data_IF_979793580296
#
_entry.id   IF_979793580296
#
_cell.length_a   1.000
_cell.length_b   1.000
_cell.length_c   1.000
_cell.angle_alpha   90.00
_cell.angle_beta   90.00
_cell.angle_gamma   90.00
#
_symmetry.space_group_name_H-M   'P 1'
#
loop_
_entity.id
_entity.type
_entity.pdbx_description
1 polymer ?
#
# COMPACT_ATOMS: atom_id res chain seq x y z
N UNK A 1 8.46 -5.64 39.94
CA UNK A 1 9.05 -5.34 38.51
C UNK A 1 8.11 -4.68 38.22
N UNK A 2 8.96 -3.47 37.15
CA UNK A 2 8.03 -2.90 36.44
C UNK A 2 7.36 -3.21 34.84
N UNK A 3 6.34 -3.03 34.91
CA UNK A 3 5.80 -3.63 33.69
C UNK A 3 5.92 -2.75 32.12
N UNK A 4 7.02 -3.31 31.48
CA UNK A 4 8.14 -2.37 30.08
C UNK A 4 6.08 -1.91 29.59
N UNK A 5 5.93 -1.03 29.10
CA UNK A 5 4.52 -0.33 28.54
C UNK A 5 4.39 -1.59 27.21
N UNK A 6 5.43 -2.33 26.53
CA UNK A 6 5.06 -2.98 25.40
C UNK A 6 5.68 -4.56 25.73
N UNK A 7 6.10 -4.96 26.86
CA UNK A 7 6.66 -6.33 27.12
C UNK A 7 7.86 -6.55 26.72
N UNK A 8 8.44 -5.69 25.78
CA UNK A 8 9.46 -6.22 24.87
C UNK A 8 10.87 -6.27 25.88
N UNK A 9 11.73 -7.73 25.35
CA UNK A 9 12.74 -7.46 25.73
C UNK A 9 14.19 -6.01 25.83
N UNK A 10 14.80 -6.15 26.01
CA UNK A 10 15.81 -4.90 25.96
C UNK A 10 16.42 -4.86 24.63
N UNK A 11 16.05 -3.62 24.12
CA UNK A 11 16.83 -3.56 22.65
C UNK A 11 18.04 -3.84 22.45
N UNK A 12 19.09 -3.43 23.38
CA UNK A 12 20.30 -4.10 23.07
C UNK A 12 20.71 -5.57 22.61
N UNK A 13 19.63 -6.42 23.55
CA UNK A 13 19.49 -7.56 23.31
C UNK A 13 18.59 -8.23 21.62
N UNK A 14 17.85 -7.41 21.35
CA UNK A 14 16.94 -7.51 20.17
C UNK A 14 18.12 -7.61 18.90
N UNK A 15 18.90 -6.07 18.99
CA UNK A 15 19.93 -5.52 18.17
C UNK A 15 20.89 -6.81 17.99
N UNK A 16 21.23 -7.67 19.46
CA UNK A 16 22.70 -8.35 19.43
C UNK A 16 21.67 -9.61 18.23
N UNK A 17 20.67 -9.96 18.77
CA UNK A 17 20.11 -11.73 17.89
C UNK A 17 20.29 -10.94 16.03
N UNK A 18 19.50 -9.92 16.08
CA UNK A 18 19.60 -9.57 14.41
C UNK A 18 20.84 -8.93 13.63
N UNK A 19 21.61 -8.58 14.27
CA UNK A 19 23.26 -8.76 13.99
C UNK A 19 23.75 -9.92 13.76
N UNK A 20 23.02 -10.77 14.58
CA UNK A 20 23.72 -12.18 14.68
C UNK A 20 23.24 -13.11 13.60
N UNK A 21 21.78 -12.87 13.17
CA UNK A 21 20.79 -13.68 12.48
C UNK A 21 21.38 -13.42 11.10
N UNK A 22 21.30 -11.80 10.69
CA UNK A 22 21.68 -11.29 9.25
C UNK A 22 23.09 -12.10 8.83
N UNK A 23 23.65 -12.09 9.75
CA UNK A 23 25.93 -12.17 9.35
C UNK A 23 25.60 -13.51 9.65
N UNK A 24 24.75 -14.99 10.30
CA UNK A 24 24.56 -15.98 10.53
C UNK A 24 26.02 -16.46 11.30
N UNK A 25 26.34 -15.19 12.55
CA UNK A 25 28.33 -15.44 12.89
C UNK A 25 28.00 -14.55 14.02
N UNK A 26 28.21 -14.85 15.21
CA UNK A 26 28.37 -13.67 16.24
C UNK A 26 29.71 -13.22 16.18
N UNK A 27 31.08 -13.43 15.76
CA UNK A 27 31.90 -13.31 15.90
C UNK A 27 31.59 -12.02 14.76
N UNK A 28 31.34 -11.60 13.37
CA UNK A 28 30.36 -10.13 12.90
C UNK A 28 29.73 -9.49 12.90
N UNK A 29 28.44 -9.90 13.65
CA UNK A 29 27.72 -9.42 14.56
C UNK A 29 28.65 -8.54 15.32
N UNK A 30 29.28 -8.82 16.01
CA UNK A 30 30.51 -8.66 17.77
C UNK A 30 30.81 -7.16 17.21
N UNK A 31 32.11 -7.89 15.87
CA UNK A 31 32.58 -6.80 15.21
C UNK A 31 31.70 -5.69 14.65
N UNK A 32 30.36 -5.83 13.78
CA UNK A 32 29.72 -4.52 13.79
C UNK A 32 29.07 -4.11 14.71
N UNK A 33 28.91 -4.27 15.86
CA UNK A 33 27.97 -3.73 17.20
C UNK A 33 29.12 -3.65 18.41
N UNK A 34 30.63 -3.08 17.81
CA UNK A 34 31.60 -2.75 18.30
C UNK A 34 31.63 -3.66 20.01
N UNK A 35 31.14 -4.50 20.55
CA UNK A 35 31.54 -5.26 21.04
C UNK A 35 32.11 -6.51 21.18
N UNK A 36 31.85 -7.42 21.93
CA UNK A 36 32.68 -9.06 22.11
C UNK A 36 31.75 -9.71 21.61
N UNK A 37 32.21 -11.04 20.35
CA UNK A 37 31.57 -12.40 20.32
C UNK A 37 30.91 -12.96 21.44
N UNK A 38 31.39 -12.72 22.79
CA UNK A 38 30.91 -13.54 24.21
C UNK A 38 29.93 -12.21 24.72
N UNK A 39 30.14 -11.75 24.22
CA UNK A 39 28.52 -10.35 24.94
C UNK A 39 27.61 -10.41 23.81
N UNK A 40 27.49 -10.65 22.66
CA UNK A 40 26.63 -11.04 21.87
C UNK A 40 25.93 -12.20 22.13
N UNK A 41 27.00 -13.57 22.24
CA UNK A 41 26.47 -14.90 22.72
C UNK A 41 25.64 -14.58 23.87
N UNK A 42 26.21 -13.89 25.56
CA UNK A 42 25.35 -13.60 26.13
C UNK A 42 24.29 -13.31 26.12
N UNK A 43 24.04 -11.43 25.31
CA UNK A 43 22.44 -10.96 24.74
C UNK A 43 21.65 -11.98 24.09
N UNK A 44 22.58 -12.74 23.36
CA UNK A 44 20.97 -13.67 22.42
C UNK A 44 20.43 -14.69 23.51
N UNK A 45 21.56 -15.95 24.56
CA UNK A 45 21.12 -16.58 25.46
C UNK A 45 20.01 -15.79 26.28
N UNK A 46 19.77 -14.53 26.56
CA UNK A 46 19.37 -13.82 27.70
C UNK A 46 18.18 -13.86 26.92
N UNK A 47 18.12 -13.49 25.34
CA UNK A 47 16.97 -13.33 24.56
C UNK A 47 15.82 -15.02 24.63
N UNK A 48 17.15 -15.98 24.72
CA UNK A 48 16.35 -17.42 24.45
C UNK A 48 16.10 -17.81 25.73
N UNK A 49 16.19 -17.68 26.86
CA UNK A 49 15.99 -17.99 28.49
C UNK A 49 14.81 -17.18 28.59
N UNK A 50 14.60 -15.63 28.29
CA UNK A 50 13.43 -14.48 28.20
C UNK A 50 12.34 -15.67 27.67
N UNK A 51 12.52 -15.69 26.40
CA UNK A 51 11.67 -16.70 25.39
C UNK A 51 11.04 -17.82 25.66
N UNK A 52 12.18 -18.92 26.37
CA UNK A 52 12.16 -20.11 26.41
C UNK A 52 11.92 -20.77 25.01
N UNK A 53 12.81 -20.29 23.94
CA UNK A 53 13.21 -21.43 22.92
C UNK A 53 14.57 -20.84 22.75
N UNK A 54 15.00 -21.73 21.61
CA UNK A 54 16.56 -21.80 20.95
C UNK A 54 15.86 -20.86 19.76
N UNK A 55 16.97 -20.14 19.35
CA UNK A 55 16.44 -18.90 18.01
C UNK A 55 17.73 -19.63 17.22
N UNK A 56 18.89 -19.97 17.73
CA UNK A 56 19.63 -20.22 17.07
C UNK A 56 20.58 -22.43 16.87
N UNK A 57 20.81 -22.41 16.18
CA UNK A 57 21.44 -23.91 16.15
C UNK A 57 23.02 -23.56 16.17
N UNK A 58 24.28 -24.45 16.57
CA UNK A 58 25.23 -24.27 15.88
C UNK A 58 25.46 -25.17 15.05
N UNK A 59 26.20 -25.20 14.20
CA UNK A 59 27.02 -25.51 13.12
C UNK A 59 28.70 -25.40 13.01
N UNK A 60 28.97 -26.59 12.56
CA UNK A 60 30.31 -26.89 12.66
C UNK A 60 31.37 -25.21 12.23
N UNK A 61 30.53 -24.72 11.26
CA UNK A 61 31.29 -23.12 11.02
C UNK A 61 29.89 -22.01 10.80
N UNK A 62 29.73 -21.61 12.31
CA UNK A 62 28.89 -20.44 12.10
C UNK A 62 27.51 -20.96 13.08
N UNK A 63 26.08 -20.54 12.65
CA UNK A 63 25.61 -20.54 13.16
C UNK A 63 24.11 -20.44 12.52
N UNK A 64 22.91 -21.05 12.44
CA UNK A 64 21.61 -20.93 11.62
C UNK A 64 20.45 -20.92 12.53
N UNK A 65 19.46 -20.40 12.21
CA UNK A 65 18.10 -19.87 12.37
C UNK A 65 17.53 -21.36 13.00
N UNK A 66 16.67 -21.32 13.91
CA UNK A 66 15.66 -21.97 14.26
C UNK A 66 14.08 -21.44 13.43
N UNK A 67 13.30 -21.98 13.09
CA UNK A 67 12.15 -21.31 12.38
C UNK A 67 11.41 -20.63 13.70
N UNK A 68 11.26 -20.49 15.13
CA UNK A 68 11.33 -18.84 15.64
C UNK A 68 12.26 -17.80 15.73
N UNK A 69 13.47 -18.64 15.04
CA UNK A 69 14.41 -17.85 15.37
C UNK A 69 14.34 -16.83 14.09
N UNK A 70 13.83 -17.43 12.93
CA UNK A 70 13.67 -16.88 11.44
C UNK A 70 12.43 -15.72 11.36
N UNK A 71 11.32 -16.24 12.30
CA UNK A 71 10.01 -15.85 12.45
C UNK A 71 10.58 -14.20 13.07
N UNK A 72 11.12 -14.28 14.20
CA UNK A 72 11.39 -13.24 14.97
C UNK A 72 12.55 -12.32 14.28
N UNK A 73 13.94 -12.78 13.45
CA UNK A 73 14.27 -12.32 12.80
C UNK A 73 13.52 -11.48 11.18
N UNK A 74 12.91 -12.14 10.81
CA UNK A 74 11.69 -11.32 9.69
C UNK A 74 11.36 -9.89 10.39
N UNK A 75 10.63 -10.09 11.30
CA UNK A 75 10.15 -9.30 12.33
C UNK A 75 11.48 -8.06 12.40
N UNK A 76 12.24 -8.37 13.22
CA UNK A 76 13.00 -7.34 13.81
C UNK A 76 13.60 -6.64 12.95
N UNK A 77 14.29 -7.08 11.54
CA UNK A 77 14.66 -6.53 10.22
C UNK A 77 13.62 -5.93 9.62
N UNK A 78 12.15 -5.84 9.30
CA UNK A 78 11.37 -5.08 9.01
C UNK A 78 10.33 -3.66 9.79
N UNK A 79 10.96 -4.26 11.09
CA UNK A 79 10.81 -2.90 12.45
C UNK A 79 12.19 -1.90 12.44
N UNK A 80 13.19 -2.59 12.82
CA UNK A 80 14.25 -1.28 12.50
C UNK A 80 14.51 -1.08 11.21
N UNK A 81 14.34 -1.18 9.98
CA UNK A 81 14.71 -0.76 8.58
C UNK A 81 13.50 0.37 8.89
N UNK A 82 12.07 0.21 9.63
CA UNK A 82 10.95 1.25 9.93
C UNK A 82 11.75 1.72 10.52
N UNK A 83 11.99 1.79 11.69
CA UNK A 83 13.00 2.35 12.71
C UNK A 83 13.48 3.81 12.24
N UNK A 84 14.82 2.71 11.27
CA UNK A 84 16.04 3.54 10.55
C UNK A 84 15.43 4.63 9.78
N UNK A 85 14.39 4.51 8.84
CA UNK A 85 13.77 5.49 7.80
C UNK A 85 12.99 6.33 8.36
N UNK A 86 12.32 6.14 9.75
CA UNK A 86 11.54 7.34 10.22
C UNK A 86 13.19 8.50 11.02
N UNK A 87 13.89 7.71 11.04
CA UNK A 87 14.75 8.65 11.68
C UNK A 87 15.29 9.13 11.23
N UNK A 88 15.71 8.68 9.81
CA UNK A 88 16.23 9.59 8.50
C UNK A 88 15.36 10.32 8.07
N UNK A 89 13.75 10.38 7.98
CA UNK A 89 12.78 11.12 7.56
C UNK A 89 13.21 12.48 8.16
N UNK A 90 13.12 12.04 9.95
CA UNK A 90 13.32 13.03 10.99
C UNK A 90 14.58 14.18 10.56
N UNK A 91 15.95 13.41 10.21
CA UNK A 91 17.11 14.33 10.01
C UNK A 91 16.93 14.83 8.66
N UNK A 92 15.96 14.78 8.04
CA UNK A 92 16.20 15.32 6.56
C UNK A 92 14.80 16.34 6.80
N UNK A 93 13.91 16.71 7.77
CA UNK A 93 13.02 17.10 7.91
C UNK A 93 13.56 18.73 8.03
N UNK A 94 15.28 19.09 7.92
CA UNK A 94 15.41 20.45 7.89
C UNK A 94 16.32 20.53 6.85
N UNK A 95 16.65 19.64 5.62
CA UNK A 95 17.46 19.84 4.29
C UNK A 95 17.51 19.65 3.64
N UNK A 96 16.26 18.40 3.09
CA UNK A 96 15.87 17.85 1.64
C UNK A 96 14.39 18.65 1.20
N UNK A 97 15.25 19.45 0.13
CA UNK A 97 13.28 19.97 -1.15
C UNK A 97 13.06 18.71 -1.47
N UNK A 98 12.64 17.64 -0.79
CA UNK A 98 12.26 16.17 -1.21
C UNK A 98 10.50 16.18 -0.84
N UNK A 99 9.79 15.93 -1.47
CA UNK A 99 8.29 16.00 -1.15
C UNK A 99 7.86 14.30 -1.17
N UNK A 100 7.52 13.68 -0.16
CA UNK A 100 6.71 12.14 -0.19
C UNK A 100 5.59 12.13 -0.78
N UNK A 101 5.49 11.92 -1.62
CA UNK A 101 3.68 11.41 -2.17
C UNK A 101 3.43 10.19 -2.09
N UNK A 102 2.22 9.87 -1.31
CA UNK A 102 2.30 8.23 -1.47
C UNK A 102 1.02 8.09 -2.11
N UNK A 103 0.24 6.94 -2.25
CA UNK A 103 -0.60 6.31 -3.04
C UNK A 103 -1.15 4.46 -2.82
N UNK A 104 -2.27 3.96 -3.57
CA UNK A 104 -2.29 2.33 -3.75
C UNK A 104 -1.38 2.22 -5.08
N UNK A 105 -0.93 1.24 -5.32
CA UNK A 105 -0.04 0.43 -6.87
C UNK A 105 -0.81 0.83 -7.72
N UNK A 106 -2.58 0.76 -8.19
CA UNK A 106 -2.46 1.21 -9.12
C UNK A 106 -2.80 2.53 -9.32
N UNK A 107 -3.43 3.36 -8.35
CA UNK A 107 -3.72 4.89 -7.86
C UNK A 107 -1.74 5.38 -9.10
N UNK A 108 -0.87 4.77 -8.08
CA UNK A 108 0.35 5.23 -8.91
C UNK A 108 -0.03 4.82 -10.07
N UNK A 109 0.12 4.12 -10.57
CA UNK A 109 0.46 3.77 -12.01
C UNK A 109 -0.22 4.31 -12.99
N UNK A 110 -1.61 4.39 -12.98
CA UNK A 110 -2.69 5.05 -13.65
C UNK A 110 -2.78 6.48 -13.73
N UNK A 111 -2.67 6.69 -12.60
CA UNK A 111 -2.98 8.25 -12.37
C UNK A 111 -2.12 9.24 -11.68
N UNK A 112 -1.11 9.05 -10.13
CA UNK A 112 -0.18 9.44 -9.93
C UNK A 112 0.80 10.06 -10.40
N UNK A 113 1.81 8.71 -11.01
CA UNK A 113 2.79 9.31 -11.64
C UNK A 113 2.64 9.68 -12.59
N UNK A 114 1.68 9.54 -14.01
CA UNK A 114 1.47 10.71 -14.69
C UNK A 114 1.24 12.10 -14.47
N UNK A 115 0.52 11.82 -13.42
CA UNK A 115 0.60 13.60 -13.03
C UNK A 115 1.62 13.91 -12.39
N UNK A 116 2.42 13.35 -11.18
CA UNK A 116 3.95 13.72 -11.14
C UNK A 116 5.06 13.59 -12.16
N UNK A 117 4.91 13.28 -13.10
CA UNK A 117 5.92 13.58 -14.68
C UNK A 117 5.62 14.34 -15.08
N UNK A 118 4.10 14.97 -15.37
CA UNK A 118 4.20 16.17 -15.84
C UNK A 118 4.40 17.32 -14.78
N UNK A 119 4.20 17.62 -13.68
CA UNK A 119 4.39 18.14 -13.12
C UNK A 119 5.89 18.38 -12.74
N UNK A 120 6.79 17.34 -12.67
CA UNK A 120 7.96 17.46 -12.53
C UNK A 120 8.69 17.90 -13.92
N UNK A 121 8.26 17.82 -15.14
CA UNK A 121 8.65 18.63 -16.51
C UNK A 121 8.62 20.20 -16.46
N UNK A 122 8.06 20.37 -15.48
CA UNK A 122 7.24 22.26 -15.10
C UNK A 122 8.78 22.56 -13.98
N UNK A 123 8.81 21.40 -13.46
CA UNK A 123 9.92 21.84 -11.58
C UNK A 123 10.72 20.73 -11.54
N UNK A 124 11.87 20.30 -12.56
CA UNK A 124 12.47 19.80 -12.79
C UNK A 124 13.60 19.81 -11.07
N UNK A 125 13.62 20.79 -10.41
CA UNK A 125 14.42 21.12 -9.48
C UNK A 125 13.91 20.73 -7.90
N UNK A 126 12.08 20.16 -8.32
CA UNK A 126 11.68 19.30 -7.12
C UNK A 126 12.30 17.32 -7.09
N UNK A 127 12.88 17.58 -6.23
CA UNK A 127 12.73 16.12 -5.62
C UNK A 127 11.49 15.55 -5.54
N UNK A 128 11.14 14.55 -5.88
CA UNK A 128 9.78 13.65 -5.44
C UNK A 128 9.66 12.16 -5.51
N UNK A 129 9.65 11.75 -3.92
CA UNK A 129 9.66 10.37 -3.89
C UNK A 129 8.23 9.88 -3.63
N UNK A 130 7.74 8.62 -4.65
CA UNK A 130 6.75 8.20 -4.54
C UNK A 130 6.62 7.03 -3.99
N UNK A 131 5.51 7.03 -2.78
CA UNK A 131 5.68 5.74 -1.68
C UNK A 131 4.52 5.02 -2.34
N UNK A 132 4.53 3.97 -2.69
CA UNK A 132 3.45 2.72 -2.68
C UNK A 132 3.04 1.56 -1.66
N UNK A 133 1.75 1.79 -1.27
CA UNK A 133 1.66 0.61 -0.53
C UNK A 133 -0.12 0.27 -0.16
N UNK A 134 -0.67 -1.16 -0.75
CA UNK A 134 -1.87 -1.31 -1.15
C UNK A 134 -2.64 -1.49 0.36
N UNK A 135 -1.76 -0.95 1.64
CA UNK A 135 -2.66 -1.13 2.84
C UNK A 135 -2.78 0.77 3.21
N UNK A 136 -3.53 0.13 4.21
CA UNK A 136 -4.13 1.58 5.12
C UNK A 136 -2.46 2.32 5.77
N UNK A 137 -2.40 3.99 5.47
CA UNK A 137 -0.89 4.28 6.00
C UNK A 137 -1.06 4.44 7.12
N UNK A 138 -0.70 3.42 8.55
CA UNK A 138 -0.31 3.62 9.40
C UNK A 138 0.18 4.98 10.40
N UNK A 139 0.79 5.80 9.40
CA UNK A 139 1.68 7.18 10.24
C UNK A 139 1.34 7.80 8.68
N UNK A 140 1.12 9.00 9.03
CA UNK A 140 1.19 10.73 8.44
C UNK A 140 2.78 10.86 8.22
N UNK A 141 3.65 10.51 9.05
CA UNK A 141 4.74 10.70 9.72
C UNK A 141 6.00 10.84 8.65
N UNK A 142 5.67 9.56 7.77
CA UNK A 142 6.45 9.62 6.56
C UNK A 142 5.73 9.90 4.85
N UNK A 143 5.21 10.80 5.02
CA UNK A 143 4.61 11.15 4.17
C UNK A 143 4.34 12.85 4.07
N UNK A 144 4.56 13.45 3.02
CA UNK A 144 3.70 14.71 3.19
C UNK A 144 2.41 14.91 2.74
N UNK A 145 2.58 14.13 1.86
CA UNK A 145 0.94 14.44 0.75
C UNK A 145 0.53 12.71 0.65
N UNK A 146 -0.55 12.03 0.14
CA UNK A 146 -0.89 10.54 0.12
C UNK A 146 -2.43 10.64 -0.75
N UNK A 147 -2.76 10.20 -1.45
CA UNK A 147 -3.98 10.08 -1.82
C UNK A 147 -4.94 8.54 -1.45
N UNK A 148 -5.73 8.59 -0.79
CA UNK A 148 -6.51 7.76 -0.67
C UNK A 148 -8.31 7.67 -0.74
N UNK A 149 -8.80 6.43 -0.91
CA UNK A 149 -9.96 6.42 -0.90
C UNK A 149 -11.06 6.04 0.75
N UNK A 150 -12.00 7.39 0.95
CA UNK A 150 -12.39 7.30 1.88
C UNK A 150 -11.85 8.58 2.35
N UNK A 151 -12.31 9.40 3.49
CA UNK A 151 -11.85 9.46 4.68
C UNK A 151 -10.73 9.77 5.75
N UNK A 152 -9.51 10.10 5.92
CA UNK A 152 -9.00 9.65 6.92
C UNK A 152 -9.57 10.03 8.33
N UNK A 153 -9.43 9.52 9.69
CA UNK A 153 -10.20 9.80 10.73
C UNK A 153 -8.51 10.82 11.59
N UNK A 154 -7.87 10.86 11.51
CA UNK A 154 -7.02 11.82 12.32
C UNK A 154 -6.96 13.42 11.86
N UNK A 155 -7.72 13.83 12.93
CA UNK A 155 -8.16 14.95 12.44
C UNK A 155 -7.14 16.41 12.03
N UNK A 156 -5.43 16.31 12.51
CA UNK A 156 -4.49 16.86 12.45
C UNK A 156 -4.74 16.87 10.81
N UNK A 157 -5.17 16.09 10.15
CA UNK A 157 -4.72 16.21 8.69
C UNK A 157 -5.33 16.52 7.68
N UNK A 158 -4.88 17.52 6.85
CA UNK A 158 -5.67 18.39 5.71
C UNK A 158 -6.10 16.92 4.98
N UNK A 159 -7.32 17.44 4.38
CA UNK A 159 -8.30 16.69 3.48
C UNK A 159 -9.04 17.21 2.32
N UNK A 160 -8.26 17.00 1.17
CA UNK A 160 -8.55 17.57 -0.16
C UNK A 160 -9.50 16.60 -0.85
N UNK A 161 -10.93 16.92 -1.13
CA UNK A 161 -11.44 16.43 -2.21
C UNK A 161 -11.27 16.35 -3.72
N UNK A 162 -10.72 15.05 -4.20
CA UNK A 162 -10.07 14.94 -5.39
C UNK A 162 -11.57 14.75 -6.44
N UNK A 163 -12.09 13.67 -6.21
CA UNK A 163 -13.08 13.21 -7.26
C UNK A 163 -13.97 12.02 -6.55
N UNK A 164 -15.33 12.01 -6.71
CA UNK A 164 -15.77 10.40 -7.15
C UNK A 164 -16.07 9.66 -8.02
N UNK A 165 -15.47 8.53 -7.71
CA UNK A 165 -15.43 7.78 -9.29
C UNK A 165 -16.90 7.15 -8.75
N UNK A 166 -16.79 6.29 -10.14
CA UNK A 166 -18.18 5.27 -10.51
C UNK A 166 -18.00 3.64 -10.56
N UNK A 167 -18.28 2.69 -10.65
CA UNK A 167 -17.94 1.39 -10.52
C UNK A 167 -18.86 0.56 -11.31
N UNK A 168 -17.97 0.20 -12.22
CA UNK A 168 -18.88 -0.60 -13.62
C UNK A 168 -18.08 -2.46 -14.00
N UNK A 169 -18.30 -3.19 -13.79
CA UNK A 169 -17.71 -4.03 -14.42
C UNK A 169 -16.98 -4.27 -15.85
N UNK A 170 -15.95 -4.62 -15.92
CA UNK A 170 -14.94 -4.54 -16.82
C UNK A 170 -13.91 -5.92 -17.53
N UNK A 171 -13.38 -6.17 -18.57
CA UNK A 171 -12.83 -7.46 -19.15
C UNK A 171 -12.25 -7.30 -19.89
N UNK A 172 -11.48 -7.71 -21.14
CA UNK A 172 -10.92 -7.97 -22.11
C UNK A 172 -12.22 -7.35 -22.83
N UNK A 173 -11.31 -6.68 -24.56
CA UNK A 173 -12.41 -6.66 -25.37
C UNK A 173 -13.75 -7.65 -25.83
N UNK A 174 -12.63 -8.93 -26.31
CA UNK A 174 -13.58 -10.43 -26.57
C UNK A 174 -14.55 -10.54 -25.87
N UNK A 175 -14.28 -10.74 -24.39
CA UNK A 175 -15.36 -11.31 -23.69
C UNK A 175 -16.39 -9.95 -23.41
N UNK A 176 -16.11 -8.89 -23.66
CA UNK A 176 -16.45 -7.61 -23.32
C UNK A 176 -17.76 -8.02 -24.62
N UNK A 177 -17.33 -8.32 -25.40
CA UNK A 177 -18.42 -8.70 -27.09
C UNK A 177 -19.20 -9.62 -26.47
N UNK A 178 -18.66 -10.93 -26.48
CA UNK A 178 -19.12 -11.68 -25.77
C UNK A 178 -20.64 -11.60 -25.05
N UNK A 179 -20.38 -10.50 -24.07
CA UNK A 179 -21.47 -10.34 -22.73
C UNK A 179 -21.88 -8.85 -22.88
N UNK A 180 -22.07 -8.60 -24.54
CA UNK A 180 -22.97 -7.34 -24.90
C UNK A 180 -24.29 -7.33 -24.40
N UNK A 181 -25.00 -6.31 -23.93
CA UNK A 181 -26.08 -6.70 -23.18
C UNK A 181 -26.66 -7.31 -22.17
N UNK A 182 -25.44 -8.22 -21.19
CA UNK A 182 -25.62 -9.04 -20.25
C UNK A 182 -26.51 -8.38 -19.43
N UNK A 183 -27.72 -8.99 -18.59
CA UNK A 183 -28.22 -8.56 -17.37
C UNK A 183 -27.42 -8.67 -16.46
N UNK A 184 -28.09 -8.53 -15.48
CA UNK A 184 -27.26 -8.59 -14.13
C UNK A 184 -27.29 -9.92 -13.60
N UNK A 185 -28.27 -10.82 -13.70
CA UNK A 185 -28.23 -12.41 -13.30
C UNK A 185 -27.38 -13.07 -14.26
N UNK A 186 -27.12 -12.80 -15.79
CA UNK A 186 -25.89 -13.44 -16.21
C UNK A 186 -24.94 -12.73 -15.89
N UNK A 187 -24.16 -11.45 -15.93
CA UNK A 187 -23.37 -10.98 -14.74
C UNK A 187 -22.95 -11.66 -13.76
N UNK A 188 -23.76 -11.96 -12.76
CA UNK A 188 -23.46 -12.49 -11.53
C UNK A 188 -23.17 -14.04 -11.91
N UNK A 189 -23.39 -14.66 -12.61
CA UNK A 189 -23.26 -15.86 -13.17
C UNK A 189 -21.59 -16.26 -13.73
N UNK A 190 -21.05 -15.17 -14.24
CA UNK A 190 -19.61 -15.29 -15.30
C UNK A 190 -18.40 -15.47 -14.46
N UNK A 191 -17.54 -15.77 -14.86
CA UNK A 191 -16.21 -15.65 -13.76
C UNK A 191 -16.11 -14.26 -13.13
N UNK A 192 -16.25 -14.30 -11.59
CA UNK A 192 -15.65 -12.91 -11.29
C UNK A 192 -14.52 -12.88 -10.85
N UNK A 193 -13.48 -11.97 -10.35
CA UNK A 193 -12.21 -11.50 -10.22
C UNK A 193 -12.85 -10.37 -8.62
N UNK A 194 -12.51 -11.01 -7.70
CA UNK A 194 -12.76 -10.38 -6.35
C UNK A 194 -11.70 -10.19 -5.28
N UNK A 195 -11.62 -8.40 -5.41
CA UNK A 195 -10.89 -8.02 -5.01
C UNK A 195 -11.16 -8.31 -3.36
N UNK A 196 -9.98 -8.31 -2.95
CA UNK A 196 -9.93 -8.67 -1.18
C UNK A 196 -9.02 -8.17 -0.57
N UNK A 197 -8.91 -6.93 0.84
CA UNK A 197 -7.82 -6.50 1.12
C UNK A 197 -8.67 -6.40 2.67
N UNK A 198 -8.20 -5.81 3.82
CA UNK A 198 -8.30 -5.66 5.29
C UNK A 198 -9.01 -4.19 5.14
N UNK A 199 -9.17 -3.71 3.77
CA UNK A 199 -10.08 -2.13 3.45
C UNK A 199 -11.48 -2.47 3.64
N UNK A 200 -12.21 -2.19 4.67
CA UNK A 200 -13.59 -2.83 4.26
C UNK A 200 -14.71 -1.47 3.58
N UNK A 201 -13.85 -0.75 2.69
CA UNK A 201 -14.63 0.79 2.56
C UNK A 201 -14.50 0.11 0.96
N UNK A 202 -14.10 -0.66 0.02
CA UNK A 202 -14.15 -1.05 -1.07
C UNK A 202 -15.57 -1.88 -1.45
N UNK A 203 -16.01 -1.09 -2.27
CA UNK A 203 -17.24 -1.80 -3.21
C UNK A 203 -16.62 -3.53 -3.52
N UNK A 204 -17.46 -4.55 -2.84
CA UNK A 204 -17.39 -5.69 -3.52
C UNK A 204 -18.17 -6.34 -4.29
N UNK A 205 -18.17 -6.89 -4.97
CA UNK A 205 -19.07 -7.41 -6.13
C UNK A 205 -20.67 -8.08 -5.41
N UNK A 206 -20.95 -8.60 -4.18
CA UNK A 206 -22.06 -9.04 -3.68
C UNK A 206 -22.97 -7.23 -3.20
N UNK A 207 -21.34 -6.02 -3.23
CA UNK A 207 -22.79 -5.30 -2.59
C UNK A 207 -22.82 -4.20 -3.81
N UNK A 208 -22.31 -4.44 -4.88
CA UNK A 208 -22.43 -3.88 -6.29
C UNK A 208 -23.96 -4.42 -6.90
N UNK A 209 -23.86 -5.55 -7.03
CA UNK A 209 -25.03 -6.27 -7.24
C UNK A 209 -26.08 -6.35 -6.61
N UNK A 210 -26.11 -6.10 -5.32
CA UNK A 210 -27.01 -5.78 -4.09
C UNK A 210 -27.68 -4.54 -4.40
N UNK A 211 -26.88 -3.54 -4.60
CA UNK A 211 -27.34 -1.54 -4.58
C UNK A 211 -27.64 -1.18 -5.46
N UNK A 212 -27.69 -2.09 -6.90
CA UNK A 212 -28.11 -2.85 -8.08
C UNK A 212 -29.81 -3.08 -8.36
N UNK A 213 -29.96 -4.02 -7.22
CA UNK A 213 -31.50 -4.61 -6.85
C UNK A 213 -31.86 -6.21 -7.45
N UNK A 214 -30.39 -6.30 -7.76
CA UNK A 214 -30.06 -7.99 -8.05
C UNK A 214 -29.33 -8.83 -6.47
N UNK A 215 -30.45 -9.84 -6.05
CA UNK A 215 -30.81 -10.87 -4.79
C UNK A 215 -30.18 -12.10 -4.62
N UNK A 216 -29.94 -12.24 -6.21
CA UNK A 216 -29.54 -14.07 -6.08
C UNK A 216 -27.94 -13.97 -5.51
N UNK A 217 -28.13 -15.28 -6.00
CA UNK A 217 -26.34 -15.91 -5.81
C UNK A 217 -25.33 -15.12 -6.40
N UNK A 218 -24.18 -14.72 -6.55
CA UNK A 218 -22.97 -14.27 -6.79
C UNK A 218 -21.85 -15.09 -7.05
N UNK A 219 -21.40 -15.46 -8.28
CA UNK A 219 -20.68 -16.55 -8.51
C UNK A 219 -19.07 -16.28 -7.76
N UNK A 220 -18.63 -17.34 -7.56
CA UNK A 220 -17.12 -17.60 -6.87
C UNK A 220 -16.46 -17.51 -7.66
N UNK A 221 -15.08 -16.73 -7.56
CA UNK A 221 -14.05 -16.52 -8.83
C UNK A 221 -12.87 -16.85 -7.94
N UNK A 222 -11.72 -15.82 -8.86
CA UNK A 222 -9.80 -15.57 -8.56
C UNK A 222 -10.55 -14.02 -7.77
N UNK A 223 -9.52 -14.81 -6.14
CA UNK A 223 -9.81 -13.82 -5.14
C UNK A 223 -8.41 -13.27 -5.10
N UNK A 224 -8.16 -11.70 -5.21
CA UNK A 224 -6.98 -10.81 -5.40
C UNK A 224 -7.00 -9.72 -4.11
N UNK A 225 -5.59 -9.65 -3.73
CA UNK A 225 -5.58 -8.53 -2.49
C UNK A 225 -4.86 -7.18 -3.22
N UNK A 226 -4.81 -7.10 -4.51
CA UNK A 226 -4.10 -5.87 -5.37
C UNK A 226 -5.10 -5.98 -6.53
N UNK A 227 -5.38 -4.52 -6.35
CA UNK A 227 -6.15 -4.30 -7.47
C UNK A 227 -5.80 -4.18 -9.36
N UNK A 228 -4.46 -3.84 -8.83
CA UNK A 228 -3.51 -3.64 -10.17
C UNK A 228 -3.60 -5.50 -10.79
N UNK A 229 -3.38 -6.70 -10.40
CA UNK A 229 -3.43 -7.85 -10.19
C UNK A 229 -4.77 -8.24 -10.63
N UNK A 230 -6.06 -7.41 -9.83
CA UNK A 230 -7.23 -7.74 -10.67
C UNK A 230 -7.27 -7.37 -11.78
N UNK A 231 -7.17 -6.47 -12.12
CA UNK A 231 -7.09 -5.61 -13.61
C UNK A 231 -6.41 -6.57 -14.72
N UNK A 232 -5.31 -6.76 -14.68
CA UNK A 232 -4.76 -7.46 -15.18
C UNK A 232 -4.91 -8.90 -15.95
N UNK A 233 -5.57 -9.36 -14.37
CA UNK A 233 -6.53 -10.54 -15.00
C UNK A 233 -7.70 -10.68 -15.43
N UNK A 234 -8.46 -9.57 -15.39
CA UNK A 234 -9.57 -8.97 -16.67
C UNK A 234 -8.70 -8.26 -17.87
N UNK A 235 -7.51 -7.89 -18.16
CA UNK A 235 -7.34 -7.34 -19.70
C UNK A 235 -6.72 -8.62 -20.27
N UNK A 236 -6.52 -10.39 -19.45
CA UNK A 236 -6.17 -11.44 -19.74
C UNK A 236 -7.41 -12.47 -20.16
N UNK A 237 -8.34 -11.59 -19.81
CA UNK A 237 -9.95 -12.37 -20.35
C UNK A 237 -10.26 -13.35 -19.14
N UNK A 238 -9.41 -13.46 -18.15
CA UNK A 238 -9.93 -14.71 -16.72
C UNK A 238 -10.79 -14.06 -16.57
N UNK A 239 -12.08 -13.36 -16.02
CA UNK A 239 -13.13 -12.96 -15.73
C UNK A 239 -13.19 -11.26 -15.78
N UNK A 240 -14.12 -10.27 -15.25
CA UNK A 240 -14.78 -9.61 -14.66
C UNK A 240 -14.25 -9.02 -13.18
N UNK A 241 -13.80 -7.99 -13.54
CA UNK A 241 -13.45 -7.31 -12.25
C UNK A 241 -14.27 -5.71 -12.15
N UNK A 242 -14.28 -5.30 -10.95
CA UNK A 242 -15.46 -3.64 -10.75
C UNK A 242 -14.46 -3.09 -11.24
N UNK A 243 -14.14 -1.81 -12.18
CA UNK A 243 -13.61 -0.98 -12.73
C UNK A 243 -13.91 -0.05 -11.98
N UNK A 244 -12.79 1.36 -11.42
CA UNK A 244 -13.30 2.35 -10.85
C UNK A 244 -13.11 3.50 -12.29
N UNK A 245 -14.35 3.75 -13.03
CA UNK A 245 -13.95 4.28 -14.61
C UNK A 245 -13.17 5.39 -14.59
N UNK A 246 -12.93 6.69 -13.34
CA UNK A 246 -12.32 7.83 -13.96
C UNK A 246 -10.55 6.93 -13.74
N UNK A 247 -10.18 5.88 -12.47
CA UNK A 247 -9.05 5.54 -12.88
C UNK A 247 -8.19 4.58 -13.62
N UNK A 248 -9.18 3.80 -13.84
CA UNK A 248 -9.04 3.08 -15.50
C UNK A 248 -8.93 3.82 -17.06
N UNK A 249 -9.49 4.81 -16.74
CA UNK A 249 -10.04 5.73 -17.83
C UNK A 249 -8.52 5.43 -18.83
N UNK A 250 -7.39 5.43 -18.81
CA UNK A 250 -6.56 4.63 -19.57
C UNK A 250 -6.27 4.11 -20.19
N UNK A 251 -6.92 3.02 -19.18
CA UNK A 251 -7.12 1.47 -19.99
C UNK A 251 -8.47 1.34 -21.19
N UNK A 252 -9.10 2.28 -20.35
CA UNK A 252 -10.48 1.96 -21.33
C UNK A 252 -10.02 2.62 -22.73
N UNK A 253 -9.41 4.28 -22.72
CA UNK A 253 -9.06 4.81 -23.47
C UNK A 253 -8.11 4.33 -24.73
N UNK A 254 -7.65 3.22 -23.91
CA UNK A 254 -6.71 2.37 -25.01
C UNK A 254 -7.36 0.93 -25.65
N UNK A 255 -8.63 0.96 -24.86
CA UNK A 255 -8.92 -0.77 -25.68
C UNK A 255 -8.63 -1.58 -25.15
N UNK A 256 -7.69 -1.70 -23.57
CA UNK A 256 -6.98 -2.75 -22.84
C UNK A 256 -8.30 -3.74 -22.18
N UNK A 257 -9.11 -2.73 -21.84
CA UNK A 257 -10.11 -3.35 -21.10
C UNK A 257 -11.54 -2.54 -21.95
N UNK A 258 -12.63 -3.35 -21.74
CA UNK A 258 -14.26 -2.67 -21.81
C UNK A 258 -15.47 -3.08 -20.69
N UNK A 259 -16.17 -2.07 -20.76
CA UNK A 259 -17.27 -2.48 -20.38
C UNK A 259 -18.32 -3.50 -21.02
N UNK A 260 -19.20 -3.97 -19.77
CA UNK A 260 -20.09 -4.86 -20.38
C UNK A 260 -21.35 -4.81 -19.96
N UNK A 261 -21.68 -3.39 -19.74
CA UNK A 261 -22.92 -3.28 -18.99
C UNK A 261 -23.32 -2.26 -19.09
N UNK A 262 -24.24 -1.56 -19.19
CA UNK A 262 -24.76 -0.10 -18.70
C UNK A 262 -25.14 0.18 -17.51
N UNK A 263 -24.49 -0.63 -16.08
CA UNK A 263 -24.81 -0.62 -15.05
C UNK A 263 -23.53 -0.06 -14.36
N UNK A 264 -24.06 0.49 -13.82
CA UNK A 264 -23.02 1.88 -12.85
C UNK A 264 -23.40 2.10 -11.88
N UNK A 265 -22.56 2.26 -10.97
CA UNK A 265 -22.63 2.88 -9.38
C UNK A 265 -21.95 3.57 -8.76
N UNK A 266 -22.18 4.63 -8.32
CA UNK A 266 -21.35 6.23 -7.93
C UNK A 266 -20.38 5.07 -6.61
N UNK A 267 -19.74 5.60 -6.81
CA UNK A 267 -18.50 4.79 -5.51
C UNK A 267 -19.65 5.87 -4.25
N UNK A 268 -19.55 4.74 -2.67
CA UNK A 268 -19.48 5.00 -1.53
C UNK A 268 -19.00 6.36 -1.12
N UNK A 269 -17.30 6.25 -1.59
CA UNK A 269 -16.72 7.45 -1.01
C UNK A 269 -16.18 8.08 -2.14
N UNK A 270 -15.42 9.45 -1.80
CA UNK A 270 -14.47 9.69 -2.42
C UNK A 270 -13.58 9.58 -2.27
N UNK A 271 -12.28 10.07 -3.56
CA UNK A 271 -10.40 9.95 -3.47
C UNK A 271 -10.17 11.57 -2.69
N UNK A 272 -9.47 11.21 -1.64
CA UNK A 272 -9.07 12.54 -1.15
C UNK A 272 -7.15 12.53 -1.39
N UNK A 273 -6.92 13.83 -1.54
CA UNK A 273 -5.59 14.01 -1.04
C UNK A 273 -5.66 14.57 0.06
N UNK A 274 -4.80 13.90 1.55
CA UNK A 274 -4.31 13.77 2.67
C UNK A 274 -3.02 14.42 2.73
N UNK A 275 -3.01 15.25 3.65
CA UNK A 275 -1.57 15.92 3.86
C UNK A 275 -1.67 16.28 5.41
N UNK A 276 -0.27 16.73 5.63
CA UNK A 276 0.17 17.63 7.02
C UNK A 276 -0.90 18.77 6.90
N UNK A 277 -0.90 19.75 8.17
CA UNK A 277 -1.38 20.73 7.93
C UNK A 277 -0.37 21.79 6.85
N UNK A 278 -0.92 22.65 6.56
CA UNK A 278 -0.08 23.52 5.92
C UNK A 278 1.08 24.32 6.38
N UNK A 279 1.18 24.52 7.64
CA UNK A 279 2.19 24.98 8.51
C UNK A 279 3.23 23.73 8.66
N UNK A 280 3.32 23.04 8.36
CA UNK A 280 4.47 21.60 8.52
C UNK A 280 4.28 21.24 7.30
N UNK A 281 4.00 21.98 6.14
CA UNK A 281 4.51 21.29 4.58
C UNK A 281 5.52 22.29 4.17
N UNK A 282 6.54 21.99 3.50
CA UNK A 282 7.21 22.92 2.81
C UNK A 282 6.61 23.18 1.55
N UNK A 283 7.15 24.39 1.00
CA UNK A 283 6.94 25.07 0.17
C UNK A 283 6.56 24.02 -1.44
N UNK A 284 7.71 23.27 -1.36
CA UNK A 284 7.45 22.51 -2.74
C UNK A 284 6.68 21.30 -2.47
N UNK A 285 5.92 20.76 -1.34
CA UNK A 285 5.21 20.12 -1.00
C UNK A 285 3.75 20.92 -1.39
N UNK A 286 3.62 22.44 -1.18
CA UNK A 286 2.34 22.75 -1.22
C UNK A 286 1.94 22.91 -2.70
N UNK A 287 3.37 23.11 -3.56
CA UNK A 287 3.46 23.48 -4.90
C UNK A 287 2.93 21.88 -5.73
N UNK A 288 3.18 21.03 -5.29
CA UNK A 288 2.51 19.40 -5.36
C UNK A 288 1.07 19.36 -5.38
N UNK A 289 0.83 19.53 -3.98
CA UNK A 289 -0.51 19.84 -3.48
C UNK A 289 -1.40 20.23 -4.52
N UNK A 290 -0.96 21.81 -4.65
CA UNK A 290 -1.88 22.39 -5.52
C UNK A 290 -2.30 22.05 -6.83
N UNK A 291 -0.93 21.50 -7.31
CA UNK A 291 -1.31 20.79 -8.90
C UNK A 291 -2.09 19.00 -8.80
N UNK A 292 -1.87 18.57 -7.62
CA UNK A 292 -2.53 17.48 -7.36
C UNK A 292 -4.05 17.92 -7.64
N UNK A 293 -4.76 18.74 -6.99
CA UNK A 293 -5.59 19.30 -7.02
C UNK A 293 -6.23 19.82 -8.03
N UNK A 294 -5.64 20.93 -8.85
CA UNK A 294 -6.01 21.56 -10.25
C UNK A 294 -5.94 20.11 -11.00
N UNK A 295 -5.11 18.82 -11.46
CA UNK A 295 -5.37 17.80 -12.08
C UNK A 295 -6.54 17.17 -11.71
N UNK A 296 -6.89 17.22 -10.65
CA UNK A 296 -7.67 16.32 -10.24
C UNK A 296 -9.36 17.08 -10.69
N UNK A 297 -9.53 18.46 -10.94
CA UNK A 297 -10.68 19.18 -10.91
C UNK A 297 -10.86 18.99 -12.82
N UNK A 298 -10.33 19.32 -13.43
CA UNK A 298 -9.55 18.95 -15.17
C UNK A 298 -10.55 17.74 -15.64
N UNK A 299 -10.30 16.86 -14.46
CA UNK A 299 -10.81 15.29 -14.99
C UNK A 299 -12.53 15.21 -14.72
N UNK A 300 -12.59 16.44 -13.81
CA UNK A 300 -14.27 16.05 -13.21
C UNK A 300 -14.86 17.05 -13.98
N UNK A 301 -14.24 18.02 -14.72
CA UNK A 301 -15.01 19.14 -15.45
C UNK A 301 -14.81 18.53 -16.92
N UNK A 302 -14.72 17.80 -17.21
CA UNK A 302 -14.13 16.96 -18.62
C UNK A 302 -16.18 16.55 -18.85
N UNK A 303 -16.63 16.74 -19.53
CA UNK A 303 -18.27 16.42 -19.93
C UNK A 303 -18.01 15.24 -20.66
N UNK A 304 -18.90 13.62 -20.01
CA UNK A 304 -18.66 12.55 -20.27
C UNK A 304 -19.28 12.59 -21.66
#
# INVERSE_FOLDING_TARGET
MSRRHYDLPPLTTLTAFEAAARNLSFKKAAEELSVTPGAVSHQVKALEGELGVTLFRRKHRGVELTPPGQTLYDTLAASFTRMSQCLQAIRDHGSSGVVTVGSTTAMASLWLSPAVIRFWRDHPEININQVVRDRAFTTSADMDLYIWYGRERDPRLDQYPLYRDRLLPVTSPERAEELADADLEVLARQRLIHLEGDDISWTKWHDWFRQLGYKGPVASGIRVNNYSIALQAAQDGAGLTLGWEQLISPLLNRGDLRTVTPHVLSAPQKFYLICKPEEELTPNALMLRDWIIATAREITDEPS
#
